data_IF_504146350018
#
_entry.id   IF_504146350018
#
_cell.length_a   1.000
_cell.length_b   1.000
_cell.length_c   1.000
_cell.angle_alpha   90.00
_cell.angle_beta   90.00
_cell.angle_gamma   90.00
#
_symmetry.space_group_name_H-M   'P 1'
#
loop_
_entity.id
_entity.type
_entity.pdbx_description
1 polymer ?
#
# COMPACT_ATOMS: atom_id res chain seq x y z
N UNK A 1 -0.11 -23.47 -3.86
CA UNK A 1 0.32 -21.82 -4.60
C UNK A 1 1.63 -21.43 -3.42
N UNK A 2 2.64 -20.70 -3.64
CA UNK A 2 3.29 -20.29 -3.03
C UNK A 2 2.97 -18.85 -2.07
N UNK A 3 3.78 -18.71 -1.32
CA UNK A 3 3.06 -17.37 -0.31
C UNK A 3 3.24 -16.10 -1.38
N UNK A 4 4.50 -15.66 -2.53
CA UNK A 4 4.14 -14.79 -3.30
C UNK A 4 2.41 -14.89 -4.08
N UNK A 5 2.45 -16.18 -4.80
CA UNK A 5 0.74 -15.95 -5.26
C UNK A 5 -0.65 -15.79 -4.29
N UNK A 6 -0.28 -16.52 -2.97
CA UNK A 6 -1.15 -16.14 -1.99
C UNK A 6 -1.96 -14.32 -1.65
N UNK A 7 -0.24 -13.68 -1.42
CA UNK A 7 -0.46 -12.85 -1.96
C UNK A 7 -1.21 -11.61 -2.63
N UNK A 8 -0.74 -12.21 -3.92
CA UNK A 8 -1.88 -11.65 -4.67
C UNK A 8 -3.13 -12.53 -4.83
N UNK A 9 -3.11 -13.27 -4.48
CA UNK A 9 -4.56 -13.94 -4.66
C UNK A 9 -5.41 -13.36 -3.13
N UNK A 10 -4.85 -12.58 -2.20
CA UNK A 10 -5.34 -12.24 -1.10
C UNK A 10 -6.03 -10.85 -1.89
N UNK A 11 -4.81 -9.81 -2.27
CA UNK A 11 -5.49 -9.14 -2.79
C UNK A 11 -7.17 -9.09 -4.03
N UNK A 12 -6.60 -9.91 -4.62
CA UNK A 12 -7.73 -10.17 -5.66
C UNK A 12 -8.79 -10.67 -5.00
N UNK A 13 -9.24 -11.61 -4.02
CA UNK A 13 -10.45 -11.36 -2.72
C UNK A 13 -11.16 -10.00 -2.41
N UNK A 14 -9.87 -9.23 -2.33
CA UNK A 14 -9.87 -7.74 -1.87
C UNK A 14 -10.72 -7.19 -2.26
N UNK A 15 -10.22 -6.68 -3.87
CA UNK A 15 -11.03 -6.05 -5.00
C UNK A 15 -12.42 -7.26 -4.71
N UNK A 16 -12.21 -8.06 -5.52
CA UNK A 16 -13.80 -8.78 -5.62
C UNK A 16 -15.03 -8.54 -4.53
N UNK A 17 -14.68 -8.62 -3.34
CA UNK A 17 -15.24 -8.36 -2.08
C UNK A 17 -15.71 -6.53 -1.98
N UNK A 18 -14.66 -5.91 -2.79
CA UNK A 18 -14.82 -4.26 -2.49
C UNK A 18 -16.26 -4.14 -3.93
N UNK A 19 -16.12 -4.44 -5.30
CA UNK A 19 -16.71 -4.74 -6.01
C UNK A 19 -18.64 -5.78 -5.69
N UNK A 20 -18.50 -6.10 -5.09
CA UNK A 20 -19.52 -6.64 -4.98
C UNK A 20 -20.56 -5.90 -4.05
N UNK A 21 -19.34 -4.96 -2.80
CA UNK A 21 -19.70 -4.20 -1.92
C UNK A 21 -20.78 -2.96 -1.96
N UNK A 22 -20.06 -2.76 -3.35
CA UNK A 22 -20.23 -1.53 -4.20
C UNK A 22 -21.38 -1.52 -4.89
N UNK A 23 -21.72 -2.77 -5.66
CA UNK A 23 -22.99 -3.24 -5.82
C UNK A 23 -23.87 -3.46 -4.70
N UNK A 24 -23.93 -4.27 -3.89
CA UNK A 24 -24.85 -4.14 -3.18
C UNK A 24 -25.69 -2.76 -2.14
N UNK A 25 -24.08 -2.24 -2.09
CA UNK A 25 -24.59 -0.63 -1.01
C UNK A 25 -25.34 0.58 -2.45
N UNK A 26 -25.31 -0.33 -3.12
CA UNK A 26 -26.45 0.72 -4.62
C UNK A 26 -27.58 0.71 -4.21
N UNK A 27 -28.56 1.11 -3.63
CA UNK A 27 -29.78 1.66 -3.78
C UNK A 27 -30.73 1.27 -4.94
N UNK A 28 -30.36 1.00 -6.00
CA UNK A 28 -31.48 1.56 -7.19
C UNK A 28 -30.83 0.16 -7.79
N UNK A 29 -29.67 -0.83 -7.69
CA UNK A 29 -29.32 -2.13 -7.33
C UNK A 29 -30.55 -2.92 -6.76
N UNK A 30 -30.70 -2.59 -5.57
CA UNK A 30 -31.01 -3.47 -4.86
C UNK A 30 -32.89 -3.44 -4.17
N UNK A 31 -33.39 -2.52 -4.83
CA UNK A 31 -34.70 -2.23 -5.22
C UNK A 31 -35.13 -2.43 -5.99
N UNK A 32 -36.60 -2.13 -6.24
CA UNK A 32 -37.90 -2.49 -7.06
C UNK A 32 -38.60 -0.95 -7.47
N UNK A 33 -38.38 -0.18 -7.73
CA UNK A 33 -39.73 1.12 -8.02
C UNK A 33 -40.48 0.75 -9.11
N UNK A 34 -42.03 0.81 -8.51
CA UNK A 34 -43.31 1.04 -9.57
C UNK A 34 -43.82 1.81 -9.15
N UNK A 35 -43.84 2.73 -10.18
CA UNK A 35 -44.64 4.30 -9.93
C UNK A 35 -46.66 3.71 -10.80
N UNK A 36 -47.13 4.09 -9.56
CA UNK A 36 -48.46 4.13 -10.17
C UNK A 36 -49.55 5.35 -10.03
N UNK A 37 -49.50 5.98 -11.39
CA UNK A 37 -49.78 7.27 -11.63
C UNK A 37 -51.32 7.25 -11.54
N UNK A 38 -52.14 7.70 -10.93
CA UNK A 38 -53.30 7.85 -10.38
C UNK A 38 -54.39 8.47 -10.67
N UNK A 39 -54.21 8.31 -12.13
CA UNK A 39 -55.45 9.19 -13.30
C UNK A 39 -56.42 9.25 -12.44
N UNK A 40 -57.57 8.28 -12.89
CA UNK A 40 -58.96 8.17 -12.39
C UNK A 40 -59.46 8.83 -11.36
N UNK A 41 -58.60 9.56 -10.25
CA UNK A 41 -58.67 9.96 -9.28
C UNK A 41 -58.87 11.74 -9.16
N UNK A 42 -58.29 12.05 -10.31
CA UNK A 42 -58.51 13.57 -11.06
C UNK A 42 -59.44 13.60 -12.28
N UNK A 43 -59.16 12.23 -12.97
CA UNK A 43 -60.40 12.18 -14.12
C UNK A 43 -60.44 10.90 -14.07
N UNK A 44 -62.13 10.79 -14.29
CA UNK A 44 -63.08 9.67 -13.85
C UNK A 44 -63.01 8.72 -15.13
N UNK A 45 -62.93 9.18 -16.36
CA UNK A 45 -62.88 8.65 -17.17
C UNK A 45 -61.64 8.02 -17.90
N UNK A 46 -60.28 8.22 -16.97
CA UNK A 46 -58.61 7.61 -17.34
C UNK A 46 -58.08 6.52 -17.07
N UNK A 47 -57.88 5.97 -16.94
CA UNK A 47 -57.19 4.80 -16.52
C UNK A 47 -55.79 5.38 -16.00
N UNK A 48 -55.91 4.18 -14.79
CA UNK A 48 -53.96 4.17 -14.49
C UNK A 48 -52.77 4.17 -14.89
N UNK A 49 -51.95 4.36 -14.75
CA UNK A 49 -50.82 4.22 -15.43
C UNK A 49 -49.67 3.60 -14.46
N UNK A 50 -49.39 2.44 -14.80
CA UNK A 50 -48.20 2.01 -14.21
C UNK A 50 -46.75 1.77 -14.98
N UNK A 51 -45.61 2.58 -14.48
CA UNK A 51 -44.71 2.63 -15.06
C UNK A 51 -43.65 1.98 -14.05
N UNK A 52 -42.46 1.23 -14.87
CA UNK A 52 -41.21 0.69 -13.93
C UNK A 52 -40.39 1.21 -13.75
N UNK A 53 -39.08 1.25 -12.92
CA UNK A 53 -38.09 2.16 -13.01
C UNK A 53 -36.90 0.95 -13.88
N UNK A 54 -36.22 1.18 -14.97
CA UNK A 54 -35.31 0.53 -15.70
C UNK A 54 -34.25 0.27 -14.67
N UNK A 55 -34.20 -0.98 -14.75
CA UNK A 55 -32.63 -1.52 -13.61
C UNK A 55 -31.70 -1.15 -13.53
N UNK A 56 -30.75 -0.40 -12.47
CA UNK A 56 -29.76 0.37 -12.55
C UNK A 56 -28.37 -0.57 -12.92
N UNK A 57 -28.23 -1.46 -12.90
CA UNK A 57 -26.96 -2.16 -13.47
C UNK A 57 -27.43 -3.63 -13.95
N UNK A 58 -26.52 -4.21 -14.60
CA UNK A 58 -26.75 -5.67 -15.26
C UNK A 58 -26.42 -6.85 -14.22
N UNK A 59 -26.48 -6.33 -12.79
CA UNK A 59 -26.38 -7.44 -11.50
C UNK A 59 -27.81 -7.16 -10.76
N UNK A 60 -28.89 -5.88 -11.07
CA UNK A 60 -29.64 -6.04 -10.27
C UNK A 60 -30.92 -7.06 -10.49
N UNK A 61 -31.03 -7.83 -10.97
CA UNK A 61 -31.51 -8.48 -10.77
C UNK A 61 -30.94 -10.03 -10.53
N UNK A 62 -29.47 -10.18 -10.34
CA UNK A 62 -29.11 -11.57 -9.28
C UNK A 62 -28.71 -10.77 -7.77
N UNK A 63 -29.39 -9.60 -7.02
CA UNK A 63 -29.14 -9.30 -6.11
C UNK A 63 -28.61 -10.44 -5.03
N UNK A 64 -29.27 -11.53 -4.60
CA UNK A 64 -29.44 -12.41 -3.95
C UNK A 64 -28.49 -13.22 -3.67
N UNK A 65 -28.01 -13.91 -5.23
CA UNK A 65 -26.82 -14.22 -5.35
C UNK A 65 -25.95 -13.68 -5.10
N UNK A 66 -25.53 -12.12 -5.15
CA UNK A 66 -24.30 -11.53 -5.44
C UNK A 66 -24.44 -11.33 -4.33
N UNK A 67 -24.87 -11.32 -2.98
CA UNK A 67 -24.93 -11.77 -1.42
C UNK A 67 -24.14 -12.60 -1.28
N UNK A 68 -24.71 -13.97 -1.51
CA UNK A 68 -24.06 -15.37 -1.64
C UNK A 68 -22.79 -15.10 -1.85
N UNK A 69 -22.55 -14.67 -3.24
CA UNK A 69 -21.04 -14.68 -3.40
C UNK A 69 -20.32 -13.73 -2.59
N UNK A 70 -20.67 -12.28 -2.20
CA UNK A 70 -19.67 -11.50 -1.30
C UNK A 70 -19.53 -12.71 0.20
N UNK A 71 -20.55 -13.08 0.63
CA UNK A 71 -20.25 -14.23 1.62
C UNK A 71 -18.99 -15.40 1.15
N UNK A 72 -19.27 -16.02 0.39
CA UNK A 72 -18.46 -17.00 -0.12
C UNK A 72 -17.33 -16.17 -0.23
N UNK A 73 -16.99 -15.51 -0.91
CA UNK A 73 -15.08 -14.77 -1.07
C UNK A 73 -14.68 -14.48 0.09
N UNK A 74 -15.70 -13.78 1.42
CA UNK A 74 -15.37 -13.43 2.70
C UNK A 74 -14.65 -14.96 3.27
N UNK A 75 -15.40 -16.08 3.35
CA UNK A 75 -15.37 -17.82 3.52
C UNK A 75 -13.75 -17.66 3.25
N UNK A 76 -13.58 -17.64 2.04
CA UNK A 76 -12.01 -17.96 1.44
C UNK A 76 -10.79 -17.24 1.33
N UNK A 77 -11.34 -16.05 1.55
CA UNK A 77 -10.49 -15.18 2.29
C UNK A 77 -10.32 -14.93 4.39
N UNK A 78 -10.79 -15.46 4.73
CA UNK A 78 -10.95 -16.38 5.99
C UNK A 78 -9.82 -17.72 5.88
N UNK A 79 -10.31 -18.77 4.70
CA UNK A 79 -9.43 -19.96 4.97
C UNK A 79 -7.60 -19.62 4.36
N UNK A 80 -7.99 -18.52 3.32
CA UNK A 80 -6.53 -17.98 2.83
C UNK A 80 -5.43 -17.29 3.54
N UNK A 81 -6.27 -16.34 4.61
CA UNK A 81 -5.52 -16.02 5.51
C UNK A 81 -4.97 -17.07 6.84
N UNK A 82 -5.56 -17.87 7.03
CA UNK A 82 -5.30 -19.30 7.98
C UNK A 82 -3.99 -19.83 7.54
N UNK A 83 -4.02 -20.19 5.95
CA UNK A 83 -3.20 -21.06 5.47
C UNK A 83 -1.78 -19.92 5.28
N UNK A 84 -2.06 -18.78 5.20
CA UNK A 84 -0.98 -17.47 4.95
C UNK A 84 -0.21 -17.71 6.25
N UNK A 85 -1.09 -17.97 7.45
CA UNK A 85 -0.65 -17.61 9.03
C UNK A 85 0.33 -18.71 9.13
N UNK A 86 -0.27 -20.27 8.80
CA UNK A 86 1.08 -21.04 8.88
C UNK A 86 1.80 -21.40 8.08
N UNK A 87 1.66 -21.25 7.14
CA UNK A 87 3.02 -21.13 5.94
C UNK A 87 3.70 -19.64 6.71
N UNK A 88 3.65 -18.67 7.11
CA UNK A 88 4.74 -18.00 7.70
C UNK A 88 5.37 -18.61 8.69
N UNK A 89 4.41 -18.86 9.64
CA UNK A 89 4.92 -19.79 11.03
C UNK A 89 5.72 -20.68 10.67
N UNK A 90 6.31 -21.50 9.36
CA UNK A 90 6.92 -22.71 9.22
C UNK A 90 8.33 -21.99 8.95
N UNK A 91 8.69 -21.10 8.86
CA UNK A 91 9.57 -20.19 8.10
C UNK A 91 10.99 -20.07 9.34
N UNK A 92 12.24 -20.24 9.25
CA UNK A 92 13.12 -20.62 10.12
C UNK A 92 13.53 -19.12 9.95
N UNK A 93 12.56 -18.01 10.03
CA UNK A 93 12.96 -16.59 10.45
C UNK A 93 12.81 -16.09 12.26
N UNK A 94 13.93 -15.45 12.80
CA UNK A 94 13.59 -15.27 14.05
C UNK A 94 13.01 -14.14 14.28
N UNK A 95 12.53 -13.31 13.60
CA UNK A 95 11.25 -12.21 13.56
C UNK A 95 10.22 -12.76 12.96
N UNK A 96 10.27 -13.55 12.74
CA UNK A 96 9.33 -13.84 11.58
C UNK A 96 9.44 -13.42 10.62
N UNK A 97 8.28 -13.37 8.99
CA UNK A 97 8.57 -12.99 7.87
C UNK A 97 8.47 -11.12 8.02
N UNK A 98 7.12 -10.96 8.58
CA UNK A 98 6.68 -9.42 8.76
C UNK A 98 8.27 -8.45 9.69
N UNK A 99 8.39 -9.55 10.56
CA UNK A 99 9.26 -8.84 11.63
C UNK A 99 10.75 -8.30 10.78
N UNK A 100 11.19 -9.44 10.00
CA UNK A 100 12.48 -9.44 8.83
C UNK A 100 12.13 -8.37 8.39
N UNK A 101 11.12 -8.12 7.40
CA UNK A 101 10.79 -7.27 6.13
C UNK A 101 11.16 -6.27 7.58
N UNK A 102 10.25 -5.85 8.37
CA UNK A 102 10.10 -4.58 8.78
C UNK A 102 11.89 -4.19 9.15
N UNK A 103 12.73 -5.04 9.90
CA UNK A 103 13.86 -4.91 10.76
C UNK A 103 15.02 -4.64 9.43
N UNK A 104 14.94 -5.53 8.40
CA UNK A 104 15.96 -5.45 6.93
C UNK A 104 15.43 -3.64 6.24
N UNK A 105 14.40 -3.09 6.37
CA UNK A 105 13.93 -2.04 5.95
C UNK A 105 15.04 -0.99 6.82
N UNK A 106 15.09 -1.27 8.05
CA UNK A 106 15.71 -0.21 9.38
C UNK A 106 16.78 -0.09 8.71
N UNK A 107 17.91 -1.25 8.61
CA UNK A 107 18.94 -1.74 8.17
C UNK A 107 19.09 -0.88 6.75
N UNK A 108 18.60 -0.96 5.62
CA UNK A 108 18.86 -0.66 4.27
C UNK A 108 18.77 1.62 4.80
N UNK A 109 17.91 1.98 5.66
CA UNK A 109 17.74 3.18 5.96
C UNK A 109 18.88 3.74 6.68
N UNK A 110 19.28 2.70 7.99
CA UNK A 110 20.20 3.22 8.49
C UNK A 110 21.98 3.03 7.49
N UNK A 111 22.32 2.37 6.57
CA UNK A 111 22.82 2.16 5.50
C UNK A 111 23.12 3.39 4.43
N UNK A 112 21.92 3.58 4.17
CA UNK A 112 21.74 5.13 3.62
C UNK A 112 22.53 6.13 3.99
N UNK A 113 22.01 6.30 5.37
CA UNK A 113 22.60 7.18 6.45
C UNK A 113 23.90 7.02 6.46
N UNK A 114 24.70 6.02 7.16
CA UNK A 114 26.35 6.13 6.99
C UNK A 114 26.83 6.18 5.27
N UNK A 115 26.31 5.70 4.38
CA UNK A 115 26.81 6.24 3.16
C UNK A 115 26.83 7.56 2.88
N UNK A 116 25.62 8.38 3.03
CA UNK A 116 25.51 10.08 3.53
C UNK A 116 26.88 10.47 4.20
N UNK A 117 26.82 9.92 5.35
CA UNK A 117 28.27 10.37 6.24
C UNK A 117 28.83 10.34 5.67
N UNK A 118 29.70 9.06 4.76
CA UNK A 118 30.82 8.62 4.07
C UNK A 118 31.44 9.18 3.15
N UNK A 119 29.73 10.41 2.71
CA UNK A 119 30.34 11.04 1.56
C UNK A 119 30.61 12.28 1.80
N UNK A 120 30.72 12.81 2.73
CA UNK A 120 30.80 13.94 3.05
C UNK A 120 32.18 14.47 3.14
N UNK A 121 32.89 15.87 2.87
CA UNK A 121 34.27 16.05 2.71
C UNK A 121 34.38 17.06 3.84
N UNK A 122 35.57 17.50 3.63
CA UNK A 122 36.17 18.77 4.52
C UNK A 122 35.95 19.46 3.53
N UNK A 123 36.51 20.94 3.98
CA UNK A 123 35.98 22.17 2.75
C UNK A 123 36.75 23.20 3.39
N UNK A 124 37.31 24.22 3.13
CA UNK A 124 37.16 25.46 3.07
C UNK A 124 36.76 26.32 2.05
N UNK A 125 36.24 27.46 2.58
CA UNK A 125 35.62 28.43 1.58
C UNK A 125 35.84 30.09 2.29
N UNK A 126 36.45 30.67 1.30
CA UNK A 126 36.91 32.15 1.93
C UNK A 126 35.41 33.11 1.43
N UNK A 127 34.73 33.80 2.71
CA UNK A 127 32.95 34.25 2.51
C UNK A 127 33.81 36.06 1.94
N UNK A 128 34.01 36.43 1.07
CA UNK A 128 34.66 37.59 1.45
C UNK A 128 33.40 38.79 1.67
N UNK A 129 33.81 39.25 2.44
CA UNK A 129 32.79 40.71 3.02
C UNK A 129 31.68 39.68 4.56
N UNK A 130 32.56 38.54 4.61
CA UNK A 130 31.58 38.27 5.69
C UNK A 130 31.34 38.08 6.99
N UNK A 131 32.80 39.25 7.53
CA UNK A 131 32.88 39.81 8.70
C UNK A 131 32.47 40.88 8.66
N UNK A 132 32.02 41.19 9.97
CA UNK A 132 31.52 42.52 10.54
C UNK A 132 32.02 43.39 11.75
N UNK A 133 33.52 44.06 11.95
CA UNK A 133 33.61 44.21 12.87
C UNK A 133 33.39 45.85 13.25
N UNK A 134 34.04 46.56 14.48
CA UNK A 134 33.73 47.66 14.85
C UNK A 134 35.20 48.43 14.81
N UNK A 135 35.73 49.53 14.91
CA UNK A 135 36.87 50.17 15.25
C UNK A 135 36.58 51.77 15.34
N UNK A 136 37.43 52.77 16.23
CA UNK A 136 37.36 53.35 16.17
C UNK A 136 37.97 54.44 15.06
N UNK A 137 37.46 55.75 14.65
CA UNK A 137 38.17 56.68 13.91
C UNK A 137 38.90 57.28 14.32
N UNK A 138 39.64 58.24 13.52
CA UNK A 138 40.51 59.14 14.11
C UNK A 138 39.95 60.58 14.85
N UNK A 139 38.50 60.69 14.98
CA UNK A 139 37.63 61.10 15.46
C UNK A 139 37.28 60.84 16.36
N UNK A 140 37.41 59.59 16.74
CA UNK A 140 36.61 59.20 18.24
C UNK A 140 35.19 58.71 17.49
N UNK A 141 34.82 58.68 16.71
CA UNK A 141 33.77 57.57 16.14
C UNK A 141 33.78 56.04 16.06
N UNK A 142 33.15 55.24 16.29
CA UNK A 142 32.66 54.06 15.88
C UNK A 142 32.27 53.62 14.43
N UNK A 143 33.27 53.42 13.88
CA UNK A 143 33.29 52.66 12.08
C UNK A 143 33.16 51.59 12.11
N UNK A 144 31.68 50.64 11.53
CA UNK A 144 31.84 49.39 11.21
C UNK A 144 33.05 49.38 10.07
N UNK A 145 33.75 48.37 9.88
CA UNK A 145 34.40 47.86 8.45
C UNK A 145 33.97 46.00 8.15
N UNK A 146 33.96 46.04 7.15
CA UNK A 146 33.86 44.42 6.87
C UNK A 146 35.13 43.91 6.53
N UNK A 147 35.15 42.20 6.39
CA UNK A 147 36.25 41.72 5.69
C UNK A 147 35.85 40.18 5.76
N UNK A 148 36.95 39.44 5.28
CA UNK A 148 36.50 38.10 4.38
C UNK A 148 36.77 37.28 5.80
N UNK A 149 35.82 36.49 5.31
CA UNK A 149 36.17 35.12 6.62
C UNK A 149 36.07 34.15 5.89
N UNK A 150 37.19 33.16 6.33
CA UNK A 150 37.76 31.94 5.84
C UNK A 150 37.10 30.74 6.70
N UNK A 151 36.08 30.11 5.98
CA UNK A 151 35.43 29.11 6.65
C UNK A 151 35.65 27.95 6.32
N UNK A 152 36.38 27.19 7.79
CA UNK A 152 37.07 25.90 7.64
C UNK A 152 35.93 24.92 8.12
N UNK A 153 35.15 23.91 7.24
CA UNK A 153 34.60 22.56 7.39
C UNK A 153 35.16 21.31 7.82
N UNK A 154 35.55 20.86 8.73
CA UNK A 154 36.25 19.30 9.14
C UNK A 154 34.69 18.00 9.62
N UNK A 155 35.12 17.11 8.78
CA UNK A 155 34.23 16.03 9.40
C UNK A 155 34.78 15.47 10.92
N UNK A 156 33.90 15.22 11.64
CA UNK A 156 33.93 14.69 13.35
C UNK A 156 33.78 13.34 13.41
N UNK A 157 34.00 12.83 12.68
CA UNK A 157 33.60 11.18 12.89
C UNK A 157 34.96 10.11 11.89
N UNK A 158 34.97 9.01 12.34
CA UNK A 158 35.87 8.12 11.09
C UNK A 158 35.37 7.76 10.41
N UNK A 159 35.83 8.53 8.93
CA UNK A 159 35.07 7.90 7.63
C UNK A 159 35.10 6.07 7.40
N UNK A 160 36.35 5.85 8.06
CA UNK A 160 37.20 4.60 7.52
C UNK A 160 35.77 3.97 8.17
N UNK A 161 35.50 4.16 10.05
CA UNK A 161 34.90 3.20 10.76
C UNK A 161 33.81 3.27 9.95
N UNK A 162 33.10 4.31 9.51
CA UNK A 162 31.55 4.33 8.54
C UNK A 162 31.52 3.68 7.97
N UNK A 163 32.28 3.72 6.87
CA UNK A 163 32.36 3.41 5.95
C UNK A 163 32.58 1.62 5.63
N UNK A 164 32.93 0.75 6.43
CA UNK A 164 33.26 -0.64 7.05
C UNK A 164 31.51 -1.02 7.63
N UNK A 165 30.98 0.12 8.44
CA UNK A 165 29.19 -0.61 9.56
C UNK A 165 28.81 0.18 7.51
N UNK A 166 28.83 0.40 7.17
CA UNK A 166 28.05 0.76 6.32
C UNK A 166 27.75 -0.43 5.31
N UNK A 167 29.26 -1.01 5.11
CA UNK A 167 29.47 -2.16 3.73
C UNK A 167 29.04 -3.44 4.91
N UNK A 168 28.97 -3.94 5.89
CA UNK A 168 28.74 -4.85 7.16
C UNK A 168 27.42 -4.98 6.67
N UNK A 169 26.52 -3.49 6.69
CA UNK A 169 25.22 -3.29 7.16
C UNK A 169 24.47 -3.74 6.35
N UNK A 170 25.07 -3.29 5.17
CA UNK A 170 24.40 -3.51 3.72
C UNK A 170 24.51 -4.83 3.49
N UNK A 171 25.82 -5.34 3.29
CA UNK A 171 26.01 -7.05 3.40
C UNK A 171 24.56 -7.78 3.84
N UNK A 172 24.51 -7.43 4.92
CA UNK A 172 23.68 -8.03 6.14
C UNK A 172 22.22 -7.67 5.49
N UNK A 173 21.87 -6.81 4.94
CA UNK A 173 20.06 -6.50 4.34
C UNK A 173 20.43 -7.12 3.10
N UNK A 174 21.27 -7.25 2.01
CA UNK A 174 21.28 -7.99 1.01
C UNK A 174 20.95 -9.59 0.91
N UNK A 175 21.57 -9.78 1.62
CA UNK A 175 21.65 -11.78 2.51
C UNK A 175 20.25 -11.70 3.29
N UNK A 176 19.84 -11.08 4.04
CA UNK A 176 18.30 -10.92 4.50
C UNK A 176 16.91 -10.50 3.06
N UNK A 177 17.15 -10.03 2.15
CA UNK A 177 16.23 -9.88 0.92
C UNK A 177 16.19 -11.04 0.24
N UNK A 178 17.50 -11.39 -0.38
CA UNK A 178 17.87 -12.58 -0.56
C UNK A 178 16.98 -13.97 -0.17
N UNK A 179 17.18 -13.98 0.85
CA UNK A 179 16.11 -14.90 1.90
C UNK A 179 14.68 -14.96 2.05
N UNK A 180 14.39 -13.73 2.07
CA UNK A 180 12.90 -13.29 1.66
C UNK A 180 12.47 -13.49 0.69
N UNK A 181 13.38 -13.08 -0.15
CA UNK A 181 12.30 -13.49 -1.65
C UNK A 181 12.44 -14.92 -2.09
N UNK A 182 13.39 -15.71 -1.17
CA UNK A 182 13.61 -17.32 -1.55
C UNK A 182 12.25 -17.58 -0.83
N UNK A 183 11.92 -17.04 0.11
CA UNK A 183 10.88 -17.81 1.51
C UNK A 183 9.57 -17.68 0.20
N UNK A 184 8.99 -16.06 -0.23
CA UNK A 184 8.18 -15.79 -1.03
C UNK A 184 7.75 -16.57 -1.87
N UNK A 185 8.80 -17.29 -2.50
CA UNK A 185 8.70 -18.27 -4.05
C UNK A 185 8.78 -19.49 -3.44
N UNK A 186 9.24 -19.78 -2.59
CA UNK A 186 9.37 -21.25 -1.98
C UNK A 186 9.04 -21.87 -1.05
N UNK A 187 8.14 -21.29 -0.38
CA UNK A 187 7.03 -21.31 0.74
C UNK A 187 6.16 -21.79 0.14
N UNK A 188 5.24 -23.26 0.51
CA UNK A 188 3.78 -23.85 -0.09
C UNK A 188 2.94 -23.30 0.79
N UNK A 189 1.96 -22.63 0.44
CA UNK A 189 0.79 -22.15 1.43
C UNK A 189 -0.42 -23.68 0.70
N UNK A 190 -1.14 -23.97 1.73
CA UNK A 190 -2.24 -25.43 1.91
C UNK A 190 -3.13 -24.53 1.04
N UNK A 191 -3.49 -24.27 0.45
CA UNK A 191 -4.98 -23.48 -0.25
C UNK A 191 -4.93 -23.61 -1.99
N UNK A 192 -6.24 -24.22 -1.86
CA UNK A 192 -6.75 -24.47 -3.22
C UNK A 192 -7.40 -23.16 -3.87
N UNK A 193 -7.36 -22.38 -4.33
CA UNK A 193 -7.82 -21.28 -5.39
C UNK A 193 -9.25 -21.49 -6.13
N UNK A 194 -10.34 -21.00 -5.45
CA UNK A 194 -12.24 -21.23 -6.20
C UNK A 194 -11.73 -21.10 -7.65
N UNK A 195 -10.85 -19.96 -8.31
CA UNK A 195 -10.85 -19.34 -9.52
C UNK A 195 -9.49 -18.86 -9.66
N UNK A 196 -9.39 -18.32 -11.14
CA UNK A 196 -8.14 -17.98 -11.39
C UNK A 196 -7.69 -16.57 -11.26
N UNK A 197 -6.45 -15.85 -10.68
CA UNK A 197 -6.19 -14.72 -9.94
C UNK A 197 -6.69 -13.32 -11.24
N UNK A 198 -6.59 -14.08 -12.18
CA UNK A 198 -6.51 -13.23 -13.31
C UNK A 198 -8.32 -13.00 -13.72
N UNK A 199 -9.35 -13.88 -13.57
CA UNK A 199 -10.55 -13.78 -14.09
C UNK A 199 -11.16 -12.54 -13.87
N UNK A 200 -11.74 -11.78 -14.34
CA UNK A 200 -12.71 -10.88 -13.79
C UNK A 200 -13.75 -11.23 -13.02
N UNK A 201 -14.01 -9.74 -11.83
CA UNK A 201 -15.53 -9.95 -11.90
C UNK A 201 -16.63 -10.88 -11.74
N UNK A 202 -17.03 -10.43 -13.47
CA UNK A 202 -18.41 -11.26 -13.90
C UNK A 202 -17.41 -12.59 -13.92
N UNK A 203 -16.94 -12.85 -14.56
CA UNK A 203 -16.86 -14.56 -14.96
C UNK A 203 -16.58 -15.43 -13.54
N UNK A 204 -15.58 -14.67 -12.28
CA UNK A 204 -15.86 -15.67 -11.25
C UNK A 204 -17.67 -15.53 -10.47
N UNK A 205 -18.36 -14.56 -10.67
CA UNK A 205 -19.60 -14.54 -10.38
C UNK A 205 -20.47 -15.27 -10.81
N UNK A 206 -20.34 -15.93 -12.79
CA UNK A 206 -20.95 -15.89 -13.31
C UNK A 206 -20.51 -17.79 -13.00
N UNK A 207 -19.28 -17.97 -12.49
CA UNK A 207 -18.77 -19.34 -12.05
C UNK A 207 -19.44 -19.98 -10.82
N UNK A 208 -19.66 -19.15 -10.29
CA UNK A 208 -20.32 -19.10 -8.79
C UNK A 208 -21.62 -19.46 -8.83
N UNK A 209 -22.93 -18.39 -9.61
CA UNK A 209 -24.10 -18.81 -9.85
C UNK A 209 -23.83 -19.90 -10.42
N UNK A 210 -23.61 -20.46 -11.49
CA UNK A 210 -23.12 -21.72 -12.41
C UNK A 210 -22.70 -23.38 -11.07
N UNK A 211 -22.33 -23.19 -10.37
CA UNK A 211 -21.96 -23.80 -9.20
C UNK A 211 -23.33 -23.97 -8.04
N UNK A 212 -24.27 -23.01 -8.17
CA UNK A 212 -25.51 -23.00 -7.06
C UNK A 212 -26.62 -23.37 -7.93
N UNK A 213 -26.85 -24.05 -9.09
CA UNK A 213 -27.85 -23.98 -9.86
C UNK A 213 -27.04 -25.86 -9.91
#
# INVERSE_FOLDING_TARGET
>A
MNLKEAFRFQNKLQSMMADAQSILGNNGNITKVQNTYLRHKVMAEAEDEVTMEAPSTEYSENITEMAEFLLFLLDEREKLSAAIHQAKGSLPLGAGLDGEVSLNGKRQEIATLLRHMAGLRNGEVLISNGGVGYRFNNEGNQVSYRCDVKRVTTINFDRNKIRKMCADLSKKSDETSAALDAALVNTPVEYEAPFDVNETFAEAFEAHMSALS
#
